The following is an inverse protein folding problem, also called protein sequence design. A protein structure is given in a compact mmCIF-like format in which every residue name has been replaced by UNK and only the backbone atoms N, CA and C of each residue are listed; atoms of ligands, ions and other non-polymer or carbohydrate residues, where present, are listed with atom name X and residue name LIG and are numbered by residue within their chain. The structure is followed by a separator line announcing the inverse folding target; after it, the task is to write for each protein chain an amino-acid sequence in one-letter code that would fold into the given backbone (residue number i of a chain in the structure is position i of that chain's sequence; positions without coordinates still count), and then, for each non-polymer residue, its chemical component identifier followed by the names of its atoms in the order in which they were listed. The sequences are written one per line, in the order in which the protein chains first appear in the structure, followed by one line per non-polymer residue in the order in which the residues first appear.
data_IF_950981549866
#
_entry.id   IF_950981549866
#
_cell.length_a   1.000
_cell.length_b   1.000
_cell.length_c   1.000
_cell.angle_alpha   90.00
_cell.angle_beta   90.00
_cell.angle_gamma   90.00
#
_symmetry.space_group_name_H-M   'P 1'
#
loop_
_entity.id
_entity.type
_entity.pdbx_description
1 polymer ?
#
# COMPACT_ATOMS: atom_id res chain seq x y z
N UNK A 1 -12.60 12.81 -19.16
CA UNK A 1 -11.73 13.78 -18.77
C UNK A 1 -10.81 13.56 -17.14
N UNK A 2 -9.53 13.88 -17.35
CA UNK A 2 -8.49 13.21 -15.62
C UNK A 2 -9.45 14.36 -14.66
N UNK A 3 -9.73 15.70 -15.14
CA UNK A 3 -9.45 16.78 -14.22
C UNK A 3 -11.24 16.65 -13.60
N UNK A 4 -11.93 16.32 -14.79
CA UNK A 4 -13.26 16.32 -14.12
C UNK A 4 -13.34 14.79 -12.72
N UNK A 5 -12.82 14.21 -12.94
CA UNK A 5 -12.83 12.44 -12.66
C UNK A 5 -11.90 12.66 -10.91
N UNK A 6 -10.80 13.82 -11.03
CA UNK A 6 -10.35 13.86 -10.32
C UNK A 6 -11.08 15.08 -8.76
N UNK A 7 -11.70 16.04 -9.71
CA UNK A 7 -12.74 16.84 -9.14
C UNK A 7 -13.74 15.88 -8.29
N UNK A 8 -14.34 14.85 -9.05
CA UNK A 8 -15.48 14.64 -8.44
C UNK A 8 -14.63 13.93 -7.32
N UNK A 9 -13.76 13.13 -7.51
CA UNK A 9 -13.03 12.19 -6.24
C UNK A 9 -12.63 12.68 -5.18
N UNK A 10 -12.40 14.39 -5.33
CA UNK A 10 -12.14 14.84 -4.40
C UNK A 10 -13.15 15.04 -3.70
N UNK A 11 -14.43 16.21 -4.03
CA UNK A 11 -15.95 16.64 -3.44
C UNK A 11 -16.69 14.86 -2.63
N UNK A 12 -16.15 13.50 -3.41
CA UNK A 12 -16.36 12.62 -2.71
C UNK A 12 -16.14 11.75 -1.39
N UNK A 13 -14.68 11.77 -1.66
CA UNK A 13 -13.61 11.69 -0.43
C UNK A 13 -13.90 12.69 0.66
N UNK A 14 -13.91 14.10 0.17
CA UNK A 14 -13.75 14.94 1.17
C UNK A 14 -15.95 14.70 1.86
N UNK A 15 -16.90 14.70 1.58
CA UNK A 15 -17.75 14.17 1.71
C UNK A 15 -17.87 13.04 2.96
N UNK A 16 -17.22 11.82 2.02
CA UNK A 16 -17.60 10.27 2.74
C UNK A 16 -16.60 10.61 4.36
N UNK A 17 -15.37 11.11 4.10
CA UNK A 17 -14.28 11.59 5.61
C UNK A 17 -15.39 11.87 6.79
N UNK A 18 -16.19 13.27 6.23
CA UNK A 18 -16.51 14.52 7.21
C UNK A 18 -17.93 13.91 7.33
N UNK A 19 -18.64 12.62 6.70
CA UNK A 19 -19.87 11.87 7.27
C UNK A 19 -19.91 10.61 8.19
N UNK A 20 -18.70 10.46 8.27
CA UNK A 20 -18.88 9.44 9.04
C UNK A 20 -19.22 7.91 8.36
N UNK A 21 -19.61 7.89 6.91
CA UNK A 21 -20.48 7.09 6.20
C UNK A 21 -19.12 5.85 5.78
N UNK A 22 -17.99 5.95 5.87
CA UNK A 22 -16.86 5.01 5.50
C UNK A 22 -17.02 4.07 6.10
N UNK A 23 -17.64 3.21 7.11
CA UNK A 23 -17.84 2.32 7.43
C UNK A 23 -18.91 1.32 6.54
N UNK A 24 -19.93 1.97 6.20
CA UNK A 24 -20.50 1.72 5.31
C UNK A 24 -20.10 1.20 3.90
N UNK A 25 -18.71 2.07 2.92
CA UNK A 25 -18.06 2.10 1.99
C UNK A 25 -17.03 1.22 2.09
N UNK A 26 -15.95 1.42 3.37
CA UNK A 26 -15.14 0.18 3.49
C UNK A 26 -15.70 -1.18 2.93
N UNK A 27 -16.85 -1.95 3.70
CA UNK A 27 -17.17 -2.77 3.21
C UNK A 27 -17.46 -3.54 1.94
N UNK A 28 -17.94 -2.61 0.80
CA UNK A 28 -18.12 -2.10 -0.48
C UNK A 28 -16.84 -2.61 -0.85
N UNK A 29 -15.65 -1.30 -0.51
CA UNK A 29 -14.06 -1.67 -0.87
C UNK A 29 -14.04 -3.07 -0.55
N UNK A 30 -14.02 -4.09 0.72
CA UNK A 30 -13.13 -4.63 0.69
C UNK A 30 -14.06 -6.28 0.13
N UNK A 31 -15.06 -6.04 -0.08
CA UNK A 31 -15.97 -6.83 -1.07
C UNK A 31 -15.70 -6.85 -2.22
N UNK A 32 -15.32 -6.05 -3.41
CA UNK A 32 -14.73 -5.77 -4.26
C UNK A 32 -13.06 -6.46 -4.42
N UNK A 33 -12.68 -5.61 -3.62
CA UNK A 33 -11.30 -6.02 -3.58
C UNK A 33 -11.19 -7.55 -3.42
N UNK A 34 -11.60 -8.25 -1.63
CA UNK A 34 -11.00 -9.41 -2.03
C UNK A 34 -12.11 -10.17 -3.03
N UNK A 35 -12.90 -9.83 -3.87
CA UNK A 35 -13.28 -10.43 -5.02
C UNK A 35 -12.53 -10.56 -5.89
N UNK A 36 -11.67 -9.66 -6.35
CA UNK A 36 -10.76 -9.57 -7.21
C UNK A 36 -9.89 -10.48 -6.93
N UNK A 37 -9.65 -10.35 -5.76
CA UNK A 37 -8.05 -11.17 -5.20
C UNK A 37 -8.24 -12.94 -5.12
N UNK A 38 -9.12 -13.40 -4.65
CA UNK A 38 -9.69 -14.28 -5.07
C UNK A 38 -9.91 -14.71 -6.44
N UNK A 39 -10.66 -13.78 -7.45
CA UNK A 39 -10.52 -14.25 -8.66
C UNK A 39 -9.54 -14.65 -9.26
N UNK A 40 -8.40 -13.52 -8.99
CA UNK A 40 -6.81 -14.13 -9.70
C UNK A 40 -6.40 -15.44 -8.53
N UNK A 41 -6.49 -16.03 -7.15
CA UNK A 41 -5.89 -17.01 -7.00
C UNK A 41 -6.87 -17.96 -7.64
N UNK A 42 -8.04 -17.93 -7.76
CA UNK A 42 -9.02 -18.92 -8.63
C UNK A 42 -8.78 -19.21 -10.20
N UNK A 43 -8.06 -17.75 -11.28
CA UNK A 43 -7.85 -18.51 -12.24
C UNK A 43 -6.30 -18.65 -12.03
N UNK A 44 -5.08 -18.66 -10.82
CA UNK A 44 -4.30 -19.40 -11.01
C UNK A 44 -4.47 -20.85 -10.84
N UNK A 45 -5.33 -21.54 -10.22
CA UNK A 45 -5.77 -22.70 -9.83
C UNK A 45 -5.74 -23.13 -10.93
N UNK A 46 -6.67 -22.55 -12.42
CA UNK A 46 -6.98 -22.72 -13.49
C UNK A 46 -6.38 -23.17 -14.15
N UNK A 47 -5.37 -21.99 -14.46
CA UNK A 47 -4.07 -22.24 -16.07
C UNK A 47 -3.28 -23.43 -15.72
N UNK A 48 -3.17 -24.10 -16.35
CA UNK A 48 -2.02 -24.67 -16.62
C UNK A 48 -0.36 -24.23 -16.28
N UNK A 49 -0.32 -23.95 -14.90
CA UNK A 49 1.19 -23.64 -14.54
C UNK A 49 2.41 -24.57 -14.45
N UNK A 50 3.42 -24.94 -14.81
CA UNK A 50 4.40 -25.02 -14.43
C UNK A 50 5.36 -24.94 -12.98
N UNK A 51 4.44 -26.11 -12.35
CA UNK A 51 4.61 -25.43 -10.44
C UNK A 51 6.04 -25.62 -10.48
N UNK A 52 7.00 -26.47 -10.69
CA UNK A 52 8.19 -26.71 -11.21
C UNK A 52 8.74 -25.80 -11.19
N UNK A 53 8.50 -24.98 -12.34
CA UNK A 53 9.11 -23.60 -12.55
C UNK A 53 8.78 -22.78 -11.80
N UNK A 54 7.64 -21.96 -11.23
CA UNK A 54 7.30 -21.25 -10.12
C UNK A 54 8.37 -21.82 -8.80
N UNK A 55 8.34 -23.33 -8.40
CA UNK A 55 9.26 -22.99 -7.25
C UNK A 55 10.88 -23.10 -7.08
N UNK A 56 11.22 -23.03 -8.79
CA UNK A 56 12.20 -23.06 -8.96
C UNK A 56 12.49 -21.08 -9.11
N UNK A 57 11.82 -20.57 -9.32
CA UNK A 57 11.77 -18.80 -9.95
C UNK A 57 11.58 -18.18 -8.19
N UNK A 58 11.31 -19.24 -7.00
CA UNK A 58 10.42 -18.41 -5.80
C UNK A 58 11.80 -18.96 -4.59
N UNK A 59 13.02 -19.93 -5.59
CA UNK A 59 14.12 -20.66 -4.11
C UNK A 59 15.13 -20.20 -5.10
N UNK A 60 15.15 -19.47 -6.02
CA UNK A 60 16.61 -19.17 -6.84
C UNK A 60 16.71 -17.74 -7.30
N UNK A 61 16.79 -16.93 -6.47
CA UNK A 61 17.11 -15.44 -7.26
C UNK A 61 17.83 -15.07 -7.92
N UNK A 62 17.33 -15.44 -9.29
CA UNK A 62 18.12 -14.85 -10.62
C UNK A 62 17.83 -13.00 -10.84
N UNK A 63 18.53 -12.60 -11.38
CA UNK A 63 18.66 -10.82 -11.87
C UNK A 63 19.00 -11.00 -13.24
N UNK A 64 18.60 -11.07 -13.95
CA UNK A 64 18.30 -10.83 -15.73
C UNK A 64 18.86 -9.74 -15.60
N UNK A 65 19.62 -9.06 -17.04
CA UNK A 65 19.24 -7.66 -17.29
C UNK A 65 18.47 -7.33 -17.60
N UNK A 66 18.29 -5.68 -16.51
CA UNK A 66 17.04 -5.32 -17.04
C UNK A 66 15.61 -5.35 -16.14
N UNK A 67 15.82 -6.62 -14.99
CA UNK A 67 14.84 -7.04 -14.19
C UNK A 67 14.89 -6.38 -12.86
N UNK A 68 15.85 -5.73 -12.49
CA UNK A 68 16.45 -4.88 -11.24
C UNK A 68 15.60 -3.78 -11.24
N UNK A 69 14.68 -3.05 -11.55
CA UNK A 69 13.69 -1.59 -12.04
C UNK A 69 12.50 -2.32 -11.66
N UNK A 70 11.86 -3.11 -11.88
CA UNK A 70 10.61 -3.88 -12.12
C UNK A 70 11.20 -4.68 -10.44
N UNK A 71 11.75 -5.64 -10.15
CA UNK A 71 11.48 -6.44 -8.67
C UNK A 71 12.05 -5.41 -7.52
N UNK A 72 12.47 -3.92 -7.55
CA UNK A 72 12.61 -2.69 -6.93
C UNK A 72 11.03 -1.93 -7.11
N UNK A 73 10.68 -1.77 -8.43
CA UNK A 73 9.56 -0.98 -7.75
C UNK A 73 8.53 -1.88 -7.40
N UNK A 74 8.31 -2.77 -7.59
CA UNK A 74 6.94 -3.93 -7.25
C UNK A 74 7.83 -3.97 -5.16
N UNK A 75 8.89 -4.06 -5.34
CA UNK A 75 9.43 -4.27 -3.59
C UNK A 75 8.94 -2.76 -2.97
N UNK A 76 9.18 -1.98 -3.55
CA UNK A 76 8.77 -0.50 -3.13
C UNK A 76 7.52 0.04 -3.22
N UNK A 77 6.56 -0.48 -4.13
CA UNK A 77 5.38 -0.11 -4.12
C UNK A 77 4.62 -1.11 -2.91
N UNK A 78 5.11 -1.95 -2.46
CA UNK A 78 4.85 -2.90 -0.73
C UNK A 78 5.04 -1.78 0.12
N UNK A 79 5.84 -1.44 0.17
CA UNK A 79 6.38 -0.85 1.50
C UNK A 79 5.90 0.77 1.61
N UNK A 80 4.61 0.90 2.41
CA UNK A 80 3.94 2.25 1.90
C UNK A 80 4.30 3.08 3.33
N UNK A 81 4.65 4.24 3.50
CA UNK A 81 5.12 4.67 4.67
C UNK A 81 4.29 5.38 5.54
N UNK A 82 3.36 6.09 4.77
CA UNK A 82 2.09 6.24 5.46
C UNK A 82 1.19 5.16 5.69
N UNK A 83 1.16 4.11 5.41
CA UNK A 83 0.34 2.90 5.82
C UNK A 83 0.84 2.84 7.27
N UNK A 84 2.26 2.93 7.92
CA UNK A 84 3.30 3.03 9.32
C UNK A 84 2.40 3.21 10.00
N UNK A 85 2.30 4.98 9.44
CA UNK A 85 1.61 6.06 10.42
C UNK A 85 0.33 6.02 10.78
N UNK A 86 -0.46 5.58 10.25
CA UNK A 86 -1.49 5.27 10.08
C UNK A 86 -2.25 3.81 10.52
N UNK A 87 -1.22 3.22 10.52
CA UNK A 87 -1.25 1.68 11.61
C UNK A 87 -1.16 2.29 13.14
N UNK A 88 -0.09 2.83 13.32
CA UNK A 88 0.19 2.94 14.79
C UNK A 88 -1.16 4.79 15.24
N UNK A 89 -1.59 5.61 14.77
CA UNK A 89 -2.70 6.17 14.69
C UNK A 89 -3.75 5.21 15.50
N UNK A 90 -4.39 4.64 14.50
CA UNK A 90 -5.15 3.96 14.50
C UNK A 90 -5.37 3.09 15.83
N UNK A 91 -4.00 2.17 15.84
CA UNK A 91 -4.13 1.53 17.26
C UNK A 91 -3.59 2.51 18.76
N UNK A 92 -3.17 3.28 18.27
CA UNK A 92 -2.94 4.42 19.55
C UNK A 92 -4.82 5.19 19.94
N UNK A 93 -5.56 5.27 18.70
CA UNK A 93 -6.78 5.59 18.98
C UNK A 93 -8.11 4.80 19.98
N UNK A 94 -7.45 3.53 19.97
CA UNK A 94 -8.17 2.54 20.64
C UNK A 94 -7.91 2.98 22.32
N UNK A 95 -6.82 3.43 22.58
CA UNK A 95 -6.55 4.09 24.06
C UNK A 95 -6.18 2.60 24.90
N UNK A 96 -5.01 1.73 24.22
CA UNK A 96 -4.68 0.26 25.04
C UNK A 96 -3.72 1.10 26.04
N UNK A 97 -3.04 2.00 25.88
CA UNK A 97 -2.42 2.50 27.27
C UNK A 97 -3.02 2.75 28.50
N UNK A 98 -4.19 2.74 29.05
CA UNK A 98 -4.84 3.12 29.97
C UNK A 98 -5.21 1.44 30.68
N UNK A 99 -4.58 0.34 29.76
CA UNK A 99 -5.45 -1.06 30.40
C UNK A 99 -4.11 -1.68 31.07
N UNK A 100 -4.53 -3.06 31.75
CA UNK A 100 -3.81 -3.42 32.05
C UNK A 100 -2.36 -4.79 31.52
N UNK A 101 -1.30 -4.45 32.00
CA UNK A 101 0.14 -4.88 31.32
C UNK A 101 0.06 -6.49 30.38
N UNK A 102 -1.62 -7.34 31.15
CA UNK A 102 -1.51 -8.26 30.54
C UNK A 102 -2.03 -8.37 29.33
N UNK A 103 -3.08 -7.40 29.54
CA UNK A 103 -4.47 -6.96 27.69
C UNK A 103 -3.44 -6.65 26.96
N UNK A 104 -2.05 -5.93 27.39
CA UNK A 104 -1.33 -5.18 26.22
C UNK A 104 -0.86 -5.84 25.41
N UNK A 105 -0.31 -6.78 26.55
CA UNK A 105 0.68 -8.26 25.51
C UNK A 105 -0.01 -8.97 24.90
N UNK A 106 -1.12 -9.32 25.33
CA UNK A 106 -2.48 -10.14 24.69
C UNK A 106 -2.74 -9.61 23.49
N UNK A 107 -2.82 -8.21 22.89
CA UNK A 107 -3.33 -7.36 21.89
C UNK A 107 -2.32 -7.77 21.03
N UNK A 108 -0.73 -7.24 21.52
CA UNK A 108 0.20 -7.27 20.48
C UNK A 108 0.45 -8.50 19.75
N UNK A 109 0.08 -9.59 20.80
CA UNK A 109 -0.07 -10.58 19.74
C UNK A 109 -0.79 -10.87 19.06
N UNK A 110 -2.04 -10.17 18.69
CA UNK A 110 -3.62 -10.61 18.16
C UNK A 110 -3.46 -9.67 17.16
N UNK A 111 -2.87 -8.32 17.14
CA UNK A 111 -2.70 -7.60 16.33
C UNK A 111 -1.48 -7.93 15.07
N UNK A 112 -0.18 -8.38 15.94
CA UNK A 112 0.83 -9.03 15.05
C UNK A 112 0.51 -10.36 14.31
N UNK A 113 -0.50 -11.17 14.64
CA UNK A 113 -0.84 -12.30 14.33
C UNK A 113 -2.30 -11.50 12.59
N UNK A 114 -2.70 -10.75 13.12
CA UNK A 114 -3.87 -10.14 12.21
C UNK A 114 -2.76 -9.12 10.75
N UNK A 115 -1.67 -8.73 11.25
CA UNK A 115 -1.20 -8.16 10.25
C UNK A 115 -0.18 -8.75 9.63
N UNK A 116 0.14 -9.97 9.92
CA UNK A 116 0.71 -10.95 9.54
C UNK A 116 -0.34 -11.99 8.19
N UNK A 117 -1.47 -12.03 8.75
CA UNK A 117 -2.45 -12.84 8.29
C UNK A 117 -2.86 -11.98 6.87
N UNK A 118 -2.81 -10.70 7.19
CA UNK A 118 -3.31 -9.44 6.37
C UNK A 118 -2.04 -9.67 5.02
N UNK A 119 -0.87 -9.41 5.34
CA UNK A 119 0.15 -9.09 4.93
C UNK A 119 0.43 -10.60 3.94
N UNK A 120 0.43 -11.83 4.38
CA UNK A 120 0.67 -13.24 3.97
C UNK A 120 -1.11 -13.08 2.63
N UNK A 121 -1.94 -12.53 2.94
CA UNK A 121 -3.15 -13.00 2.06
C UNK A 121 -2.47 -11.28 0.83
N UNK A 122 -2.37 -10.20 0.85
CA UNK A 122 -1.44 -9.26 0.20
C UNK A 122 -0.08 -9.74 -0.63
N UNK A 123 0.16 -10.62 -0.16
CA UNK A 123 1.87 -11.30 -1.08
C UNK A 123 1.35 -12.71 -1.52
N UNK A 124 0.31 -13.60 -1.15
CA UNK A 124 -0.70 -14.53 -2.04
C UNK A 124 -1.08 -13.93 -3.21
N UNK A 125 -1.45 -12.79 -3.01
CA UNK A 125 -2.59 -12.00 -4.59
C UNK A 125 -1.45 -11.22 -5.40
N UNK A 126 -0.32 -10.79 -4.90
CA UNK A 126 0.34 -9.90 -5.27
C UNK A 126 1.34 -10.83 -6.29
N UNK A 127 1.31 -11.98 -5.62
CA UNK A 127 2.54 -13.26 -6.76
C UNK A 127 1.82 -13.93 -7.76
N UNK A 128 0.22 -14.47 -7.09
CA UNK A 128 -1.00 -14.81 -7.90
C UNK A 128 -0.86 -13.84 -9.82
N UNK A 129 -0.62 -12.72 -9.58
CA UNK A 129 -1.04 -11.61 -10.53
C UNK A 129 0.37 -11.72 -11.30
N UNK A 130 1.16 -11.58 -10.58
CA UNK A 130 2.66 -11.63 -11.61
C UNK A 130 2.68 -12.50 -12.37
N UNK A 131 2.34 -13.97 -11.49
CA UNK A 131 2.27 -15.50 -11.90
C UNK A 131 1.33 -15.69 -13.25
N UNK A 132 0.04 -15.21 -12.94
CA UNK A 132 -0.83 -14.83 -14.43
C UNK A 132 -0.54 -14.12 -15.80
N UNK A 133 0.74 -12.78 -15.25
CA UNK A 133 0.56 -11.74 -15.67
C UNK A 133 1.64 -12.44 -17.02
N UNK A 134 2.79 -13.64 -16.23
CA UNK A 134 3.56 -14.59 -17.18
C UNK A 134 3.03 -15.33 -18.31
N UNK A 135 1.45 -16.21 -17.50
CA UNK A 135 1.17 -17.14 -18.21
C UNK A 135 0.42 -16.52 -19.12
N UNK A 136 -0.24 -15.58 -19.15
CA UNK A 136 -1.03 -14.55 -20.11
C UNK A 136 -0.47 -14.08 -21.35
N UNK A 137 0.49 -13.27 -20.52
CA UNK A 137 0.84 -12.14 -21.84
C UNK A 137 2.33 -12.77 -22.00
N UNK A 138 3.12 -13.25 -21.20
CA UNK A 138 4.36 -13.54 -21.58
C UNK A 138 4.75 -14.95 -22.48
N UNK A 139 3.71 -16.05 -22.33
CA UNK A 139 3.50 -16.78 -23.11
C UNK A 139 2.93 -16.43 -24.18
N UNK A 140 2.63 -15.40 -24.89
CA UNK A 140 1.37 -14.84 -26.17
C UNK A 140 2.48 -13.85 -26.60
N UNK A 141 3.26 -13.49 -26.06
CA UNK A 141 4.34 -11.70 -26.44
C UNK A 141 3.75 -10.77 -26.38
N UNK A 142 2.24 -10.49 -25.76
CA UNK A 142 1.61 -9.86 -25.99
C UNK A 142 2.72 -8.29 -25.14
N UNK A 143 2.48 -6.90 -26.08
CA UNK A 143 3.43 -6.06 -25.22
C UNK A 143 2.41 -5.21 -24.05
N UNK A 144 2.60 -5.49 -22.84
CA UNK A 144 1.51 -4.94 -22.15
C UNK A 144 2.01 -3.16 -21.97
N UNK A 145 0.97 -2.72 -22.89
CA UNK A 145 1.26 -0.90 -22.63
C UNK A 145 0.35 -0.45 -21.77
N UNK A 146 -1.19 -0.85 -21.53
CA UNK A 146 -2.10 0.02 -20.25
C UNK A 146 -2.23 -0.69 -19.32
N UNK A 147 -2.33 -0.25 -18.54
CA UNK A 147 -3.35 -0.55 -17.10
C UNK A 147 -4.58 -1.35 -17.47
N UNK A 148 -5.19 -0.53 -18.35
CA UNK A 148 -6.29 -1.26 -18.71
C UNK A 148 -6.47 -2.77 -19.40
N UNK A 149 -4.79 -2.91 -19.72
CA UNK A 149 -5.02 -4.78 -20.09
C UNK A 149 -4.94 -5.97 -18.98
N UNK A 150 -4.83 -5.10 -18.41
CA UNK A 150 -5.06 -6.34 -16.71
C UNK A 150 -6.14 -6.85 -16.71
N UNK A 151 -7.74 -6.02 -16.93
CA UNK A 151 -9.02 -6.67 -17.33
C UNK A 151 -8.59 -8.36 -17.94
N UNK A 152 -7.99 -8.23 -18.83
CA UNK A 152 -7.81 -9.23 -19.93
C UNK A 152 -7.14 -11.06 -19.01
N UNK A 153 -6.74 -10.38 -18.29
CA UNK A 153 -6.42 -11.66 -17.20
C UNK A 153 -7.50 -11.92 -16.28
N UNK A 154 -8.52 -11.59 -15.97
CA UNK A 154 -9.95 -11.82 -15.27
C UNK A 154 -10.77 -12.14 -16.47
N UNK A 155 -10.46 -12.59 -17.55
CA UNK A 155 -11.96 -12.91 -18.53
C UNK A 155 -11.78 -14.37 -18.60
N UNK A 156 -11.07 -15.24 -18.40
CA UNK A 156 -11.09 -16.46 -18.32
C UNK A 156 -12.20 -17.01 -17.22
N UNK A 157 -12.10 -16.01 -16.27
CA UNK A 157 -12.95 -16.67 -14.68
C UNK A 157 -14.06 -15.89 -14.53
N UNK A 158 -14.17 -14.15 -14.95
CA UNK A 158 -15.44 -13.54 -15.13
C UNK A 158 -15.91 -13.05 -16.42
N UNK A 159 -15.49 -13.73 -17.45
CA UNK A 159 -15.78 -13.38 -18.51
C UNK A 159 -16.52 -12.18 -19.35
N UNK A 160 -17.49 -11.78 -19.82
CA UNK A 160 -17.96 -10.45 -20.48
C UNK A 160 -18.37 -9.30 -19.15
N UNK A 161 -18.07 -9.75 -18.20
CA UNK A 161 -17.82 -8.93 -16.77
C UNK A 161 -17.00 -8.50 -16.32
N UNK A 162 -15.61 -9.12 -16.64
CA UNK A 162 -14.24 -9.10 -16.54
C UNK A 162 -13.98 -7.49 -15.87
N UNK A 163 -14.15 -6.70 -17.14
CA UNK A 163 -14.05 -5.30 -17.15
C UNK A 163 -14.73 -4.46 -16.68
N UNK A 164 -15.99 -4.70 -16.28
CA UNK A 164 -16.82 -3.66 -15.38
C UNK A 164 -16.37 -4.14 -13.87
N UNK A 165 -15.95 -5.55 -13.22
CA UNK A 165 -15.81 -5.83 -12.32
C UNK A 165 -14.26 -5.06 -11.95
N UNK A 166 -13.34 -5.63 -12.62
CA UNK A 166 -12.07 -4.56 -13.12
C UNK A 166 -12.39 -3.46 -12.58
N UNK A 167 -12.70 -2.62 -13.27
CA UNK A 167 -12.95 -1.01 -13.48
C UNK A 167 -13.65 -0.17 -11.98
N UNK A 168 -14.34 -1.10 -11.82
CA UNK A 168 -15.44 -0.97 -10.55
C UNK A 168 -14.32 -0.78 -9.03
N UNK A 169 -13.95 -2.26 -9.16
CA UNK A 169 -12.63 -1.90 -7.83
C UNK A 169 -11.18 -1.13 -8.03
N UNK A 170 -10.94 -1.36 -9.29
CA UNK A 170 -9.96 -0.23 -9.75
C UNK A 170 -10.57 1.37 -8.75
N UNK A 171 -11.70 1.81 -8.98
CA UNK A 171 -12.36 2.69 -8.81
C UNK A 171 -12.38 2.65 -7.11
N UNK A 172 -13.06 1.95 -6.77
CA UNK A 172 -13.01 1.48 -5.20
C UNK A 172 -11.59 1.82 -4.38
N UNK A 173 -10.67 1.09 -5.15
CA UNK A 173 -9.46 0.46 -4.48
C UNK A 173 -8.70 1.95 -4.42
N UNK A 174 -8.78 3.03 -5.37
CA UNK A 174 -8.66 4.51 -6.01
C UNK A 174 -8.82 5.37 -4.40
N UNK A 175 -10.34 5.35 -4.37
CA UNK A 175 -11.09 6.12 -3.74
C UNK A 175 -10.83 5.36 -1.84
N UNK A 176 -10.20 4.37 -1.61
CA UNK A 176 -9.69 3.44 -0.37
C UNK A 176 -8.74 4.01 -0.19
N UNK A 177 -7.58 4.49 -1.24
CA UNK A 177 -6.34 4.80 -0.88
C UNK A 177 -6.29 6.34 -0.80
N UNK A 178 -7.19 7.34 -1.45
CA UNK A 178 -6.99 8.59 -1.58
C UNK A 178 -7.80 8.62 0.16
N UNK A 179 -8.69 8.27 0.94
CA UNK A 179 -9.38 8.26 2.42
C UNK A 179 -8.13 7.42 3.24
N UNK A 180 -7.08 6.52 3.14
CA UNK A 180 -6.08 6.56 3.88
C UNK A 180 -5.26 7.48 4.14
N UNK A 181 -4.70 8.08 2.67
CA UNK A 181 -3.68 8.97 2.59
C UNK A 181 -4.37 10.30 2.94
N UNK A 182 -5.44 10.61 3.00
CA UNK A 182 -6.54 11.91 3.88
C UNK A 182 -5.77 11.87 5.66
N UNK A 183 -6.38 10.60 6.04
CA UNK A 183 -6.53 9.77 6.98
C UNK A 183 -4.84 10.38 7.96
N UNK A 184 -3.92 9.94 7.32
CA UNK A 184 -2.16 9.36 7.39
C UNK A 184 -2.19 11.12 7.27
N UNK A 185 -2.39 12.10 6.45
CA UNK A 185 -2.32 13.21 6.22
C UNK A 185 -2.83 14.14 7.96
N UNK A 186 -4.24 13.98 7.85
CA UNK A 186 -5.14 13.97 9.05
C UNK A 186 -4.16 14.10 10.89
N UNK A 187 -3.52 12.39 10.83
CA UNK A 187 -3.09 12.43 11.97
C UNK A 187 -1.85 12.79 11.96
N UNK A 188 -0.49 13.04 10.71
CA UNK A 188 0.62 13.94 10.74
C UNK A 188 -0.07 15.24 11.27
N UNK A 189 -0.90 15.87 10.97
CA UNK A 189 -1.19 17.43 11.35
C UNK A 189 -1.86 17.21 13.12
N UNK A 190 -2.57 16.45 13.29
CA UNK A 190 -2.97 16.31 15.08
C UNK A 190 -1.90 15.77 15.41
N UNK A 191 -0.77 15.27 15.09
CA UNK A 191 0.45 15.01 15.81
C UNK A 191 1.24 16.13 15.79
N UNK A 192 1.20 17.28 15.09
CA UNK A 192 2.44 18.37 15.58
C UNK A 192 1.47 19.52 16.68
N UNK A 193 0.45 19.15 17.06
CA UNK A 193 -0.79 19.64 17.78
C UNK A 193 -0.43 18.76 18.89
N UNK A 194 0.09 17.58 19.01
CA UNK A 194 -0.28 16.57 20.17
C UNK A 194 -1.16 16.43 20.61
N UNK A 195 -2.36 16.36 19.69
CA UNK A 195 -3.62 15.64 19.38
C UNK A 195 -3.97 14.66 19.16
N UNK A 196 -4.63 13.27 19.51
CA UNK A 196 -5.29 11.99 18.70
C UNK A 196 -5.44 12.71 17.43
N UNK A 197 -5.59 11.15 16.51
CA UNK A 197 -6.62 12.01 15.42
C UNK A 197 -7.72 11.85 16.02
N UNK A 198 -9.01 12.70 15.65
CA UNK A 198 -10.84 12.80 15.72
C UNK A 198 -10.50 13.67 14.83
N UNK A 199 -11.72 12.91 13.71
CA UNK A 199 -12.20 13.52 12.70
C UNK A 199 -13.28 14.91 12.88
N UNK A 200 -14.04 14.66 13.99
CA UNK A 200 -15.00 15.80 14.52
C UNK A 200 -13.82 17.00 15.22
N UNK A 201 -12.52 16.88 15.36
CA UNK A 201 -11.37 18.05 15.49
C UNK A 201 -11.18 19.08 14.19
N UNK A 202 -11.32 20.48 14.87
CA UNK A 202 -10.96 21.45 14.02
C UNK A 202 -9.29 20.75 13.04
N UNK A 203 -8.48 20.63 13.66
CA UNK A 203 -7.20 20.42 13.42
C UNK A 203 -7.19 19.55 12.71
N UNK A 204 -7.46 18.43 12.91
CA UNK A 204 -7.38 17.00 12.20
C UNK A 204 -8.39 17.37 10.62
N UNK A 205 -9.40 17.50 10.38
CA UNK A 205 -10.21 18.09 9.59
C UNK A 205 -9.92 19.27 9.04
N UNK A 206 -9.11 20.25 8.91
CA UNK A 206 -7.91 21.22 8.32
C UNK A 206 -6.37 20.28 7.91
N UNK A 207 -6.41 19.34 8.64
CA UNK A 207 -5.01 18.49 7.92
C UNK A 207 -5.71 17.83 6.79
N UNK A 208 -6.72 17.72 6.97
CA UNK A 208 -7.07 16.11 5.94
C UNK A 208 -7.72 17.26 4.72
N UNK A 209 -8.12 18.12 4.92
CA UNK A 209 -8.52 19.28 3.89
C UNK A 209 -7.52 19.82 3.27
N UNK A 210 -5.84 20.07 4.11
CA UNK A 210 -5.16 20.71 2.87
C UNK A 210 -4.47 19.75 2.36
N UNK A 211 -4.05 18.41 3.24
CA UNK A 211 -3.21 17.14 2.03
C UNK A 211 -4.43 17.25 1.18
N UNK A 212 -5.56 17.03 0.80
CA UNK A 212 -6.61 16.25 -0.33
C UNK A 212 -6.44 17.66 -1.43
N UNK A 213 -6.60 18.85 -1.01
CA UNK A 213 -6.55 20.30 -1.66
C UNK A 213 -5.44 20.40 -2.28
N UNK A 214 -4.04 20.05 -1.86
CA UNK A 214 -2.73 20.35 -1.80
C UNK A 214 -2.68 19.04 -3.40
N UNK A 215 -3.10 17.59 -2.85
CA UNK A 215 -3.30 16.58 -3.61
C UNK A 215 -3.78 16.81 -5.27
N UNK A 216 -5.14 17.63 -4.87
CA UNK A 216 -6.04 18.16 -5.99
C UNK A 216 -4.90 18.68 -7.02
N UNK A 217 -4.40 20.11 -6.73
CA UNK A 217 -3.73 20.93 -7.01
C UNK A 217 -2.83 20.46 -7.82
N UNK A 218 -1.70 19.61 -7.21
CA UNK A 218 -0.88 18.90 -7.95
C UNK A 218 -1.48 17.97 -9.30
N UNK A 219 -2.33 17.66 -8.75
CA UNK A 219 -3.35 16.65 -10.58
C UNK A 219 -3.58 17.70 -11.11
N UNK A 220 -4.28 18.91 -11.04
CA UNK A 220 -4.41 19.58 -11.96
C UNK A 220 -3.02 20.39 -13.12
N UNK A 221 -2.03 20.44 -12.38
CA UNK A 221 -0.73 20.35 -12.95
C UNK A 221 -0.09 19.86 -14.01
N UNK A 222 -0.68 18.37 -13.14
CA UNK A 222 -0.20 17.18 -14.28
C UNK A 222 -1.04 16.96 -15.55
N UNK A 223 0.04 16.87 -16.39
CA UNK A 223 -0.41 17.17 -18.08
C UNK A 223 -0.98 15.36 -18.04
N UNK A 224 0.24 14.27 -17.40
CA UNK A 224 0.39 13.34 -17.58
C UNK A 224 0.21 12.22 -16.64
N UNK A 225 -0.62 11.47 -16.09
CA UNK A 225 -1.43 10.86 -15.17
C UNK A 225 -0.57 10.03 -14.91
N UNK A 226 0.53 9.29 -16.03
CA UNK A 226 1.44 8.03 -15.97
C UNK A 226 2.44 8.89 -15.30
N UNK A 227 3.59 10.08 -15.81
CA UNK A 227 4.48 11.07 -15.57
C UNK A 227 4.25 11.36 -13.91
N UNK A 228 3.08 11.76 -13.26
CA UNK A 228 2.20 11.66 -12.06
C UNK A 228 2.62 10.72 -11.32
N UNK A 229 2.20 9.57 -11.38
CA UNK A 229 2.54 8.27 -10.98
C UNK A 229 3.68 8.00 -10.71
N UNK A 230 4.88 8.56 -11.76
CA UNK A 230 6.18 7.84 -11.19
C UNK A 230 7.11 9.13 -10.62
N UNK A 231 6.68 10.58 -10.44
CA UNK A 231 7.16 11.61 -9.45
C UNK A 231 6.61 10.91 -8.18
N UNK A 232 5.28 11.04 -8.20
CA UNK A 232 4.82 10.28 -6.91
C UNK A 232 5.88 8.75 -5.81
N UNK A 233 5.77 7.90 -6.87
CA UNK A 233 6.68 6.60 -7.02
C UNK A 233 7.91 7.41 -6.33
N UNK A 234 8.60 8.07 -6.67
CA UNK A 234 9.96 8.93 -6.34
C UNK A 234 10.56 9.58 -5.05
N UNK A 235 8.95 10.25 -4.61
CA UNK A 235 9.22 10.64 -3.35
C UNK A 235 8.76 10.03 -2.32
N UNK A 236 8.10 8.80 -2.49
CA UNK A 236 7.43 7.98 -1.88
C UNK A 236 9.23 6.89 -1.17
N UNK A 237 10.13 6.86 -2.42
CA UNK A 237 11.44 6.45 -1.94
C UNK A 237 12.34 6.92 -1.49
N UNK A 238 12.35 8.51 -1.42
CA UNK A 238 13.17 8.95 -0.14
C UNK A 238 12.46 9.63 1.28
N UNK A 239 11.08 9.18 0.98
CA UNK A 239 10.58 9.53 2.59
C UNK A 239 10.27 7.98 3.17
N UNK A 240 10.75 6.71 2.50
CA UNK A 240 10.70 5.79 3.16
C UNK A 240 12.01 4.97 4.16
N UNK A 241 13.36 5.74 3.51
CA UNK A 241 14.18 5.52 4.38
C UNK A 241 14.07 6.15 5.62
N UNK A 242 14.04 7.80 5.40
CA UNK A 242 13.71 8.61 6.92
C UNK A 242 13.00 7.63 8.06
N UNK A 243 11.46 7.35 7.27
CA UNK A 243 10.34 6.86 8.17
C UNK A 243 11.42 5.59 9.05
N UNK A 244 11.82 4.53 7.83
CA UNK A 244 12.50 3.60 8.58
C UNK A 244 12.85 3.30 10.14
N UNK A 245 13.90 4.05 9.77
CA UNK A 245 14.74 4.58 10.26
C UNK A 245 14.78 5.17 11.78
N UNK A 246 13.89 6.04 11.63
CA UNK A 246 12.79 6.71 12.76
C UNK A 246 12.23 5.74 13.80
N UNK A 247 11.40 4.94 12.93
CA UNK A 247 10.50 3.95 13.73
C UNK A 247 11.87 3.11 14.00
N UNK A 248 12.50 2.60 13.82
CA UNK A 248 13.92 1.34 14.32
C UNK A 248 14.33 2.48 15.63
N UNK A 249 14.62 3.40 15.36
CA UNK A 249 14.90 4.41 16.48
C UNK A 249 14.06 4.40 17.98
N UNK A 250 13.24 4.53 17.89
CA UNK A 250 11.80 4.96 18.36
C UNK A 250 11.68 4.08 19.32
N UNK A 251 11.59 1.98 18.38
CA UNK A 251 10.94 1.22 18.69
C UNK A 251 11.94 0.43 19.24
N UNK A 252 13.18 0.92 19.07
CA UNK A 252 14.55 -0.01 20.04
C UNK A 252 14.86 1.11 21.08
N UNK A 253 14.14 2.34 21.55
CA UNK A 253 14.58 3.39 22.38
C UNK A 253 14.04 2.70 23.75
N UNK A 254 14.25 2.70 24.90
CA UNK A 254 13.96 2.39 26.17
C UNK A 254 13.26 3.15 27.04
N UNK A 255 14.05 4.65 26.36
CA UNK A 255 13.16 5.83 26.97
C UNK A 255 11.72 5.90 26.33
N UNK A 256 11.60 5.26 24.85
CA UNK A 256 10.11 5.88 24.44
C UNK A 256 9.35 4.40 24.99
N UNK A 257 9.53 3.10 24.57
CA UNK A 257 9.11 1.57 24.87
C UNK A 257 9.41 0.71 25.94
N UNK A 258 10.12 1.41 26.91
CA UNK A 258 9.89 1.16 28.35
C UNK A 258 10.52 -0.20 28.01
N UNK A 259 9.53 -1.61 29.08
CA UNK A 259 9.77 -2.72 28.82
C UNK A 259 9.60 -3.79 27.58
N UNK A 260 9.02 -2.94 26.97
CA UNK A 260 8.32 -3.30 25.32
C UNK A 260 9.58 -2.50 23.94
N UNK A 261 10.69 -2.57 24.27
CA UNK A 261 11.30 -2.33 23.85
C UNK A 261 12.04 -3.43 23.30
N UNK A 262 12.42 -3.36 21.51
CA UNK A 262 12.84 -4.76 20.83
C UNK A 262 14.29 -5.07 21.50
N UNK A 263 14.45 -6.33 21.62
CA UNK A 263 15.02 -7.59 21.59
C UNK A 263 16.56 -7.29 21.08
N UNK A 264 17.92 -7.56 21.24
CA UNK A 264 19.32 -7.59 20.89
C UNK A 264 18.93 -8.29 19.30
N UNK A 265 18.46 -9.34 19.15
CA UNK A 265 18.24 -10.18 17.86
C UNK A 265 17.27 -9.17 16.73
N UNK A 266 15.76 -8.83 17.36
CA UNK A 266 14.74 -8.58 16.65
C UNK A 266 15.22 -6.87 15.97
N UNK A 267 16.29 -5.74 17.19
CA UNK A 267 16.88 -4.72 16.70
C UNK A 267 17.80 -4.73 15.50
N UNK A 268 19.00 -6.30 15.28
CA UNK A 268 19.41 -6.11 14.44
C UNK A 268 18.62 -6.70 12.90
N UNK A 269 18.02 -7.72 13.02
CA UNK A 269 16.98 -7.62 12.01
C UNK A 269 16.06 -6.90 11.37
N UNK A 270 15.69 -5.88 12.19
CA UNK A 270 15.13 -4.95 11.62
C UNK A 270 16.16 -3.59 10.95
N UNK A 271 17.55 -3.54 11.92
CA UNK A 271 18.45 -2.80 10.91
C UNK A 271 18.66 -3.31 9.63
N UNK A 272 18.73 -4.49 9.71
CA UNK A 272 19.40 -5.26 8.13
C UNK A 272 18.04 -4.94 6.99
N UNK A 273 17.20 -5.62 7.41
CA UNK A 273 15.63 -5.04 7.03
C UNK A 273 15.27 -3.57 6.33
N UNK A 274 16.10 -2.73 7.27
CA UNK A 274 15.62 -0.88 7.09
C UNK A 274 17.10 -0.80 5.77
N UNK A 275 17.73 -1.09 6.23
CA UNK A 275 19.04 -0.89 5.37
C UNK A 275 18.93 -1.82 3.95
N UNK A 276 18.41 -3.15 3.96
CA UNK A 276 18.50 -3.64 2.56
C UNK A 276 17.01 -3.05 1.83
N UNK A 277 16.07 -2.46 2.32
CA UNK A 277 15.16 -1.95 1.75
C UNK A 277 15.90 -0.26 1.24
N UNK A 278 16.14 0.15 1.61
CA UNK A 278 16.82 1.82 1.81
C UNK A 278 18.03 0.98 0.66
N UNK A 279 18.71 0.43 0.35
CA UNK A 279 19.99 0.06 -0.68
C UNK A 279 18.70 -0.26 -1.85
N UNK A 280 17.83 -0.67 -1.62
CA UNK A 280 16.66 -1.34 -3.17
C UNK A 280 16.04 0.04 -3.25
N UNK A 281 15.63 1.42 -2.40
CA UNK A 281 15.10 2.72 -2.98
C UNK A 281 16.32 3.27 -3.38
N UNK A 282 17.61 3.75 -3.10
CA UNK A 282 18.47 3.84 -3.45
C UNK A 282 18.61 3.81 -4.96
N UNK A 283 18.82 2.31 -5.27
CA UNK A 283 18.99 2.04 -6.37
C UNK A 283 18.14 2.41 -7.36
N UNK A 284 16.51 2.28 -6.83
CA UNK A 284 15.57 2.60 -7.71
C UNK A 284 15.66 3.91 -8.23
N UNK A 285 15.78 4.77 -7.16
CA UNK A 285 15.69 5.90 -7.85
C UNK A 285 16.72 6.63 -8.67
N UNK A 286 18.23 5.96 -8.81
CA UNK A 286 18.78 5.73 -9.64
C UNK A 286 18.79 5.25 -10.98
N UNK A 287 17.95 4.22 -11.08
CA UNK A 287 17.51 3.77 -12.26
C UNK A 287 16.11 4.21 -12.82
N UNK A 288 15.63 5.29 -12.17
CA UNK A 288 14.35 6.08 -12.27
C UNK A 288 14.95 7.15 -13.04
N UNK A 289 16.10 8.14 -12.36
CA UNK A 289 16.79 9.13 -13.21
C UNK A 289 17.79 8.78 -14.58
N UNK A 290 17.89 7.47 -14.52
CA UNK A 290 18.60 7.10 -15.64
C UNK A 290 18.09 7.00 -16.83
N UNK A 291 16.32 6.10 -16.51
CA UNK A 291 15.81 6.15 -17.64
C UNK A 291 14.94 7.54 -18.11
N UNK A 292 14.93 8.64 -17.73
CA UNK A 292 14.58 9.95 -17.46
C UNK A 292 15.58 10.47 -18.77
#
# INVERSE_FOLDING_TARGET
PVKIGSLLILVFVSWMLFTSSYKKIEKWIICFVSLIGLSFIIELSMVHIEWNQALTGWTVPTFPLGAMPIIMSALGAVVMPHNLYLHSEIIQSKQWNLEDEHIIAKQLDYEFMDTLLSMLVGWAINSAIIIIAAATFFANKVPVTELGQAHQMLIPLLGNSASVIFAVSLLFSGVSSCITAGMAGGSIFAGLFKEPYDIHDAHTKLGVAITLVAAFIVVLLIQDPFKGLVYSQVLLSIQLPITIFTQIYLTSSKKVMGKYANKKLFKILLWCTGIFVTILNIMLFISLFKNV
#
